data_IF_911012344183
#
_entry.id   IF_911012344183
#
_cell.length_a   1.000
_cell.length_b   1.000
_cell.length_c   1.000
_cell.angle_alpha   90.00
_cell.angle_beta   90.00
_cell.angle_gamma   90.00
#
_symmetry.space_group_name_H-M   'P 1'
#
loop_
_entity.id
_entity.type
_entity.pdbx_description
1 polymer ?
#
# COMPACT_ATOMS: atom_id res chain seq x y z
N UNK A 1 -39.54 -31.09 -52.68
CA UNK A 1 -39.55 -30.15 -51.30
C UNK A 1 -38.44 -31.20 -50.34
N UNK A 2 -37.17 -31.48 -50.16
CA UNK A 2 -36.75 -29.87 -49.28
C UNK A 2 -36.84 -30.65 -47.76
N UNK A 3 -35.59 -31.54 -46.78
CA UNK A 3 -34.15 -31.12 -46.19
C UNK A 3 -33.29 -32.06 -46.21
N UNK A 4 -32.62 -32.37 -46.88
CA UNK A 4 -30.86 -31.97 -46.35
C UNK A 4 -30.89 -32.71 -44.57
N UNK A 5 -30.12 -33.28 -44.38
CA UNK A 5 -28.14 -33.79 -44.38
C UNK A 5 -28.12 -32.90 -42.94
N UNK A 6 -27.91 -33.07 -42.05
CA UNK A 6 -26.45 -33.45 -41.50
C UNK A 6 -26.33 -34.29 -40.08
N UNK A 7 -25.65 -35.39 -40.06
CA UNK A 7 -24.54 -35.97 -40.28
C UNK A 7 -23.57 -35.57 -38.88
N UNK A 8 -22.98 -36.58 -38.52
CA UNK A 8 -21.83 -36.91 -37.86
C UNK A 8 -21.93 -36.97 -36.15
N UNK A 9 -21.56 -37.47 -35.43
CA UNK A 9 -20.29 -38.29 -35.39
C UNK A 9 -19.72 -38.16 -34.34
N UNK A 10 -20.13 -39.12 -33.28
CA UNK A 10 -19.70 -39.45 -31.63
C UNK A 10 -17.44 -39.79 -32.16
N UNK A 11 -16.93 -38.81 -31.97
CA UNK A 11 -15.25 -38.68 -31.47
C UNK A 11 -15.09 -39.00 -30.35
N UNK A 12 -14.39 -40.16 -29.79
CA UNK A 12 -13.61 -39.94 -28.75
C UNK A 12 -12.56 -38.97 -28.51
N UNK A 13 -12.30 -38.37 -27.88
CA UNK A 13 -10.79 -37.58 -27.36
C UNK A 13 -10.83 -37.94 -25.77
N UNK A 14 -9.64 -38.65 -25.50
CA UNK A 14 -8.82 -38.41 -24.58
C UNK A 14 -8.97 -37.85 -23.15
N UNK A 15 -9.47 -38.75 -22.03
CA UNK A 15 -9.48 -38.23 -20.29
C UNK A 15 -7.94 -38.29 -20.29
N UNK A 16 -7.61 -37.09 -20.70
CA UNK A 16 -5.99 -37.27 -19.94
C UNK A 16 -6.23 -37.02 -17.98
N UNK A 17 -6.13 -37.83 -17.47
CA UNK A 17 -5.67 -38.02 -15.77
C UNK A 17 -4.44 -37.65 -15.93
N UNK A 18 -4.65 -36.21 -15.88
CA UNK A 18 -3.57 -35.72 -14.77
C UNK A 18 -3.63 -35.50 -13.06
N UNK A 19 -4.05 -36.51 -12.84
CA UNK A 19 -3.74 -37.42 -11.52
C UNK A 19 -2.50 -36.88 -10.44
N UNK A 20 -2.00 -35.47 -10.35
CA UNK A 20 -0.91 -35.24 -9.60
C UNK A 20 -1.11 -33.54 -9.20
N UNK A 21 -1.90 -32.80 -9.65
CA UNK A 21 -2.32 -31.39 -8.94
C UNK A 21 -3.32 -31.59 -7.39
N UNK A 22 -2.58 -30.81 -7.00
CA UNK A 22 -3.94 -30.85 -5.76
C UNK A 22 -4.87 -30.44 -5.73
N UNK A 23 -5.86 -30.95 -5.93
CA UNK A 23 -7.23 -30.45 -6.03
C UNK A 23 -7.89 -29.43 -4.57
N UNK A 24 -7.09 -28.05 -4.89
CA UNK A 24 -7.54 -27.26 -3.74
C UNK A 24 -8.88 -27.47 -3.48
N UNK A 25 -9.61 -27.41 -2.89
CA UNK A 25 -11.31 -27.21 -2.39
C UNK A 25 -11.24 -25.75 -2.07
N UNK A 26 -10.30 -24.75 -2.03
CA UNK A 26 -10.53 -23.16 -1.75
C UNK A 26 -10.99 -22.97 -2.86
N UNK A 27 -12.09 -21.42 -2.23
CA UNK A 27 -12.70 -21.01 -3.52
C UNK A 27 -11.51 -19.62 -3.81
N UNK A 28 -10.77 -20.06 -5.15
CA UNK A 28 -9.90 -18.60 -5.53
C UNK A 28 -11.09 -17.45 -5.86
N UNK A 29 -12.26 -16.88 -5.35
CA UNK A 29 -13.03 -15.95 -5.34
C UNK A 29 -12.61 -14.78 -3.98
N UNK A 30 -11.93 -15.74 -3.18
CA UNK A 30 -11.27 -14.87 -1.78
C UNK A 30 -10.16 -15.06 -1.80
N UNK A 31 -9.75 -15.18 -2.83
CA UNK A 31 -7.78 -14.49 -2.89
C UNK A 31 -8.08 -13.44 -3.96
N UNK A 32 -8.90 -13.44 -4.85
CA UNK A 32 -8.84 -12.67 -6.05
C UNK A 32 -9.32 -11.31 -5.22
N UNK A 33 -8.84 -9.82 -6.25
CA UNK A 33 -8.86 -8.66 -5.82
C UNK A 33 -9.85 -8.03 -6.84
N UNK A 34 -10.99 -7.49 -6.31
CA UNK A 34 -12.06 -6.50 -7.08
C UNK A 34 -12.03 -5.98 -8.03
N UNK A 35 -11.05 -5.26 -7.85
CA UNK A 35 -10.15 -4.17 -8.89
C UNK A 35 -10.02 -4.75 -9.92
N UNK A 36 -8.70 -5.94 -9.72
CA UNK A 36 -7.97 -6.34 -10.95
C UNK A 36 -8.75 -7.80 -11.61
N UNK A 37 -9.27 -8.38 -11.24
CA UNK A 37 -10.44 -9.77 -11.01
C UNK A 37 -9.13 -10.40 -11.04
N UNK A 38 -7.67 -10.58 -10.68
CA UNK A 38 -6.66 -11.71 -10.21
C UNK A 38 -6.20 -11.61 -9.17
N UNK A 39 -5.43 -12.90 -8.92
CA UNK A 39 -5.04 -13.18 -7.62
C UNK A 39 -3.93 -12.38 -6.61
N UNK A 40 -4.61 -11.68 -5.60
CA UNK A 40 -4.15 -10.52 -4.71
C UNK A 40 -2.66 -9.99 -5.01
N UNK A 41 -2.18 -9.22 -5.18
CA UNK A 41 -0.74 -8.98 -4.71
C UNK A 41 0.09 -7.97 -3.63
N UNK A 42 0.47 -8.27 -2.88
CA UNK A 42 0.31 -7.70 -1.50
C UNK A 42 -0.44 -6.85 -0.90
N UNK A 43 -1.66 -8.05 0.06
CA UNK A 43 -2.79 -7.87 -0.27
C UNK A 43 -3.02 -6.89 1.19
N UNK A 44 -4.40 -5.67 1.00
CA UNK A 44 -4.11 -4.52 1.58
C UNK A 44 -5.42 -4.84 2.80
N UNK A 45 -5.94 -4.69 3.53
CA UNK A 45 -7.18 -4.37 4.44
C UNK A 45 -7.19 -2.85 5.02
N UNK A 46 -8.64 -2.87 4.08
CA UNK A 46 -9.49 -1.69 4.68
C UNK A 46 -10.13 -1.01 5.70
N UNK A 47 -10.02 -0.66 6.92
CA UNK A 47 -10.51 -0.05 7.67
C UNK A 47 -11.77 0.62 7.49
N UNK A 48 -12.89 0.97 8.45
CA UNK A 48 -12.89 -0.31 9.06
C UNK A 48 -14.17 -1.75 8.10
N UNK A 49 -14.42 -1.36 6.85
CA UNK A 49 -14.95 -2.48 6.47
C UNK A 49 -14.53 -3.92 5.77
N UNK A 50 -12.79 -4.09 6.39
CA UNK A 50 -12.36 -5.16 6.22
C UNK A 50 -12.34 -5.53 4.84
N UNK A 51 -12.56 -5.19 3.51
CA UNK A 51 -12.24 -5.42 1.87
C UNK A 51 -10.64 -5.55 2.07
N UNK A 52 -10.45 -6.40 0.89
CA UNK A 52 -9.02 -6.68 0.87
C UNK A 52 -8.76 -7.01 -1.18
N UNK A 53 -7.41 -5.83 -1.22
CA UNK A 53 -7.55 -5.34 -2.09
C UNK A 53 -5.55 -5.54 -2.97
N UNK A 54 -5.52 -5.33 -3.72
CA UNK A 54 -3.85 -5.54 -4.14
C UNK A 54 -3.31 -4.14 -3.79
N UNK A 55 -2.44 -4.05 -3.34
CA UNK A 55 -1.45 -2.12 -2.98
C UNK A 55 -1.64 -1.65 -3.83
N UNK A 56 -0.81 -1.92 -4.86
CA UNK A 56 -1.23 -0.73 -6.31
C UNK A 56 -2.47 -0.43 -6.43
N UNK A 57 -3.51 -1.14 -6.26
CA UNK A 57 -4.93 -0.99 -6.70
C UNK A 57 -5.54 0.01 -5.65
N UNK A 58 -5.47 -0.58 -4.79
CA UNK A 58 -6.24 0.45 -3.32
C UNK A 58 -5.54 1.35 -3.25
N UNK A 59 -4.19 2.03 -3.60
CA UNK A 59 -3.70 3.32 -3.63
C UNK A 59 -4.20 3.97 -4.40
N UNK A 60 -3.68 3.24 -5.78
CA UNK A 60 -4.50 4.45 -6.67
C UNK A 60 -5.92 4.87 -6.42
N UNK A 61 -6.70 3.78 -6.43
CA UNK A 61 -8.22 4.39 -6.00
C UNK A 61 -8.48 5.44 -5.01
N UNK A 62 -7.73 4.68 -4.13
CA UNK A 62 -7.45 6.18 -2.60
C UNK A 62 -6.94 7.76 -3.08
N UNK A 63 -6.10 7.77 -4.00
CA UNK A 63 -5.44 8.89 -4.79
C UNK A 63 -6.80 9.47 -5.22
N UNK A 64 -7.58 8.72 -5.81
CA UNK A 64 -8.71 9.80 -6.56
C UNK A 64 -10.52 9.77 -5.56
N UNK A 65 -10.17 8.37 -4.54
CA UNK A 65 -11.31 8.45 -4.10
C UNK A 65 -11.07 7.91 -2.14
N UNK A 66 -11.48 8.65 -1.26
CA UNK A 66 -11.72 8.10 -0.10
C UNK A 66 -12.77 7.19 0.51
N UNK A 67 -12.77 6.05 -0.08
CA UNK A 67 -14.21 5.30 0.15
C UNK A 67 -13.67 3.99 -0.51
N UNK A 68 -14.26 3.24 -0.01
CA UNK A 68 -13.49 1.52 -0.30
C UNK A 68 -14.66 1.26 -2.04
N UNK A 69 -14.24 0.29 -2.55
CA UNK A 69 -14.05 0.11 -3.89
C UNK A 69 -15.96 -0.72 -4.08
N UNK A 70 -15.61 -1.35 -2.70
CA UNK A 70 -16.99 -2.41 -2.46
C UNK A 70 -17.98 -2.10 -2.48
N UNK A 71 -17.97 -1.42 -0.73
CA UNK A 71 -18.82 -0.87 0.18
C UNK A 71 -19.22 0.50 0.29
N UNK A 72 -18.11 1.37 -0.56
CA UNK A 72 -18.36 2.94 -0.76
C UNK A 72 -18.46 3.27 0.92
N UNK A 73 -17.90 2.65 2.17
CA UNK A 73 -17.66 3.56 3.23
C UNK A 73 -16.35 4.56 2.90
N UNK A 74 -16.07 4.86 4.02
CA UNK A 74 -15.06 5.66 3.89
C UNK A 74 -13.63 4.87 4.46
N UNK A 75 -12.85 4.87 4.06
CA UNK A 75 -11.20 4.23 3.82
C UNK A 75 -11.06 4.98 5.20
N UNK A 76 -11.01 4.65 6.84
CA UNK A 76 -9.69 5.34 7.66
C UNK A 76 -8.57 4.95 7.75
N UNK A 77 -8.05 3.22 7.48
CA UNK A 77 -6.92 3.21 7.69
C UNK A 77 -6.95 2.07 6.36
N UNK A 78 -5.94 2.28 5.81
CA UNK A 78 -5.37 1.02 4.67
C UNK A 78 -3.97 0.45 5.06
N UNK A 79 -4.28 -1.52 5.74
CA UNK A 79 -3.03 -2.06 6.61
C UNK A 79 -2.72 -2.83 5.78
N UNK A 80 -1.18 -3.67 5.69
CA UNK A 80 -1.22 -5.07 4.88
C UNK A 80 -1.73 -5.46 5.80
N UNK A 81 -2.70 -6.99 5.32
CA UNK A 81 -3.02 -8.21 5.74
C UNK A 81 -1.78 -8.96 5.63
N UNK A 82 -0.56 -9.71 6.73
CA UNK A 82 0.14 -10.41 6.44
C UNK A 82 0.02 -12.11 6.49
N UNK A 83 -1.26 -11.92 6.99
CA UNK A 83 -1.91 -13.35 7.00
C UNK A 83 -2.30 -14.01 5.84
N UNK A 84 -3.19 -12.96 4.99
CA UNK A 84 -3.56 -13.75 3.55
C UNK A 84 -2.58 -13.26 2.89
N UNK A 85 -1.33 -12.67 2.85
CA UNK A 85 -0.33 -12.68 1.60
C UNK A 85 0.53 -13.48 2.02
N UNK A 86 0.35 -14.25 3.20
CA UNK A 86 1.16 -15.64 3.64
C UNK A 86 0.15 -16.67 2.92
N UNK A 87 -1.02 -16.77 2.96
CA UNK A 87 -1.85 -17.83 2.66
C UNK A 87 -1.69 -17.89 0.60
N UNK A 88 -1.80 -16.40 0.25
CA UNK A 88 -1.69 -16.27 -1.08
C UNK A 88 -0.30 -16.81 -1.28
N UNK A 89 1.02 -16.85 -0.71
CA UNK A 89 1.95 -17.39 -1.17
C UNK A 89 2.13 -18.83 -1.67
N UNK A 90 1.50 -19.15 -0.32
CA UNK A 90 1.49 -20.77 -0.40
C UNK A 90 0.42 -21.24 -1.16
N UNK A 91 -0.54 -20.75 -1.88
CA UNK A 91 -1.49 -20.99 -3.02
C UNK A 91 -0.41 -20.80 -4.18
N UNK A 92 0.12 -19.78 -4.72
CA UNK A 92 0.81 -19.66 -5.35
C UNK A 92 2.08 -20.57 -5.55
N UNK A 93 2.95 -21.46 -4.76
CA UNK A 93 3.50 -21.90 -4.46
C UNK A 93 2.86 -23.55 -4.94
N UNK A 94 1.78 -24.13 -4.49
CA UNK A 94 1.02 -25.42 -5.35
C UNK A 94 0.40 -25.03 -6.31
N UNK A 95 -0.09 -23.74 -6.93
CA UNK A 95 -0.82 -23.47 -8.51
C UNK A 95 0.29 -22.64 -9.13
N UNK A 96 1.77 -23.29 -9.53
CA UNK A 96 2.47 -21.99 -10.39
C UNK A 96 1.63 -21.07 -11.38
N UNK A 97 1.21 -22.13 -12.24
CA UNK A 97 0.10 -21.64 -13.37
C UNK A 97 -1.15 -20.95 -13.13
N UNK A 98 -1.37 -20.18 -11.93
CA UNK A 98 -2.31 -18.92 -11.65
C UNK A 98 -1.30 -17.76 -11.43
N UNK A 99 -0.09 -17.73 -11.33
CA UNK A 99 0.78 -16.54 -11.55
C UNK A 99 0.60 -15.60 -12.17
N UNK A 100 0.66 -14.61 -11.90
CA UNK A 100 0.53 -12.73 -12.67
C UNK A 100 2.08 -12.93 -13.60
N UNK A 101 1.83 -12.57 -14.41
CA UNK A 101 2.98 -12.01 -15.52
C UNK A 101 4.27 -11.24 -14.53
N UNK A 102 4.90 -11.28 -14.40
CA UNK A 102 5.91 -10.75 -13.46
C UNK A 102 6.00 -8.75 -14.13
N UNK A 103 5.60 -8.76 -15.76
CA UNK A 103 5.59 -7.32 -15.58
C UNK A 103 4.44 -6.65 -14.92
N UNK A 104 3.43 -7.11 -14.77
CA UNK A 104 2.12 -6.63 -14.18
C UNK A 104 2.05 -6.37 -12.52
N UNK A 105 3.41 -7.85 -12.24
CA UNK A 105 3.62 -7.26 -11.01
C UNK A 105 4.61 -6.47 -10.33
N UNK A 106 5.65 -6.37 -11.48
CA UNK A 106 6.50 -5.03 -11.62
C UNK A 106 5.39 -3.37 -11.46
N UNK A 107 4.41 -3.45 -12.21
CA UNK A 107 3.62 -2.33 -12.09
C UNK A 107 2.79 -2.54 -11.00
N UNK A 108 2.18 -3.49 -9.96
CA UNK A 108 1.51 -3.04 -9.01
C UNK A 108 2.59 -2.55 -8.07
N UNK A 109 3.58 -2.82 -8.03
CA UNK A 109 5.15 -2.71 -7.08
C UNK A 109 5.27 -0.89 -7.42
N UNK A 110 4.93 -0.56 -8.65
CA UNK A 110 5.80 1.24 -8.58
C UNK A 110 4.68 1.66 -8.24
N UNK A 111 3.76 1.39 -8.48
CA UNK A 111 2.00 1.91 -8.11
C UNK A 111 2.62 2.21 -6.74
N UNK A 112 2.85 1.22 -6.00
CA UNK A 112 2.52 0.98 -4.59
C UNK A 112 3.57 1.96 -4.29
N UNK A 113 4.60 1.94 -4.78
CA UNK A 113 6.25 2.10 -4.27
C UNK A 113 5.51 4.74 -4.87
N UNK A 114 5.34 4.26 -5.23
CA UNK A 114 4.74 5.63 -6.14
C UNK A 114 4.10 6.54 -5.27
N UNK A 115 2.81 5.84 -4.78
CA UNK A 115 1.78 6.34 -3.87
C UNK A 115 2.82 6.74 -2.19
N UNK A 116 3.27 5.54 -1.90
CA UNK A 116 4.04 5.68 -0.37
C UNK A 116 5.30 6.82 -0.53
N UNK A 117 6.03 6.96 -1.42
CA UNK A 117 6.96 8.24 -1.80
C UNK A 117 6.13 9.45 -1.69
N UNK A 118 4.67 9.51 -2.50
CA UNK A 118 3.43 10.86 -1.93
C UNK A 118 3.71 11.34 -0.96
N UNK A 119 3.33 9.77 0.07
CA UNK A 119 2.79 10.20 1.53
C UNK A 119 3.81 10.52 1.83
N UNK A 120 5.33 10.19 1.99
CA UNK A 120 6.36 10.75 2.48
C UNK A 120 6.86 12.20 2.66
N UNK A 121 6.75 12.62 1.46
CA UNK A 121 6.50 13.84 0.79
C UNK A 121 5.91 14.46 1.56
N UNK A 122 4.50 14.47 1.33
CA UNK A 122 3.62 15.18 2.14
C UNK A 122 3.53 15.24 3.86
N UNK A 123 3.95 14.45 4.35
CA UNK A 123 4.62 13.93 6.31
C UNK A 123 5.75 15.18 6.41
N UNK A 124 6.82 14.48 5.83
CA UNK A 124 7.67 16.06 5.80
C UNK A 124 7.47 16.98 5.39
N UNK A 125 6.49 17.66 4.76
CA UNK A 125 6.18 18.69 4.81
C UNK A 125 5.05 19.61 6.05
N UNK A 126 4.74 18.37 6.36
CA UNK A 126 3.51 18.57 7.79
C UNK A 126 4.37 19.08 8.98
N UNK A 127 5.71 18.04 9.22
CA UNK A 127 6.44 17.88 10.46
C UNK A 127 7.30 19.41 10.74
N UNK A 128 7.02 20.45 9.92
CA UNK A 128 8.41 21.39 9.53
C UNK A 128 7.56 22.42 10.86
N UNK A 129 6.80 22.19 11.93
CA UNK A 129 6.41 23.68 12.47
C UNK A 129 6.34 23.71 13.97
N UNK A 130 6.69 22.78 14.69
CA UNK A 130 7.06 22.59 16.52
C UNK A 130 8.21 22.78 16.71
N UNK A 131 8.75 23.90 16.33
CA UNK A 131 10.49 24.09 16.98
C UNK A 131 9.70 24.33 17.79
N UNK A 132 9.07 24.41 19.32
CA UNK A 132 9.04 25.04 20.64
C UNK A 132 10.41 24.98 21.23
N UNK A 133 11.34 25.84 21.65
CA UNK A 133 12.06 26.82 21.87
C UNK A 133 11.61 26.72 23.20
N UNK A 134 12.07 25.68 24.12
CA UNK A 134 11.79 25.62 25.57
C UNK A 134 12.71 25.88 26.40
N UNK A 135 13.45 26.89 26.18
CA UNK A 135 14.33 27.37 26.80
C UNK A 135 14.12 28.74 27.28
N UNK A 136 13.55 27.89 28.84
CA UNK A 136 13.89 28.75 30.31
C UNK A 136 13.09 30.28 30.38
N UNK A 137 12.00 30.04 30.73
CA UNK A 137 11.29 30.97 31.79
C UNK A 137 10.76 30.27 33.10
N UNK A 138 12.11 30.11 34.10
CA UNK A 138 11.78 29.67 35.51
C UNK A 138 10.98 31.52 35.53
N UNK A 139 9.49 31.37 35.69
CA UNK A 139 8.69 32.38 36.29
C UNK A 139 8.33 31.97 37.96
N UNK A 140 8.69 32.48 38.71
CA UNK A 140 9.13 32.51 40.25
C UNK A 140 7.74 33.30 40.08
N UNK A 141 6.62 32.83 40.77
CA UNK A 141 5.38 33.20 41.49
C UNK A 141 5.40 33.95 42.84
N UNK A 142 5.45 35.27 42.29
CA UNK A 142 4.71 36.42 43.79
C UNK A 142 3.81 37.08 43.04
N UNK A 143 2.65 36.93 43.65
CA UNK A 143 1.62 37.86 44.03
C UNK A 143 0.07 37.24 44.83
N UNK A 144 -0.39 37.28 45.40
CA UNK A 144 -1.57 36.96 46.03
C UNK A 144 -1.89 38.34 46.48
N UNK A 145 -3.33 38.87 46.01
CA UNK A 145 -4.29 39.81 46.86
C UNK A 145 -5.70 39.29 46.35
N UNK A 146 -6.64 39.41 47.77
CA UNK A 146 -7.53 39.64 48.08
C UNK A 146 -8.42 40.37 47.50
N UNK A 147 -9.92 40.06 47.44
CA UNK A 147 -11.30 40.57 47.71
C UNK A 147 -12.13 40.05 48.78
N UNK A 148 -12.51 41.41 49.29
CA UNK A 148 -13.38 41.49 50.39
C UNK A 148 -14.71 41.19 49.67
N UNK A 149 -15.83 40.84 50.40
CA UNK A 149 -17.45 40.77 50.31
C UNK A 149 -18.20 41.79 51.14
N UNK A 150 -18.93 42.74 50.91
CA UNK A 150 -19.90 43.43 51.14
C UNK A 150 -21.49 42.81 51.74
N UNK A 151 -21.39 42.81 52.72
CA UNK A 151 -22.90 42.14 52.95
C UNK A 151 -23.95 43.05 53.43
N UNK A 152 -25.30 43.09 52.86
CA UNK A 152 -26.33 43.78 52.97
C UNK A 152 -27.52 42.84 53.56
N UNK A 153 -28.23 42.66 54.10
CA UNK A 153 -29.06 41.66 54.33
C UNK A 153 -30.13 42.86 53.86
N UNK A 154 -31.92 41.88 53.67
CA UNK A 154 -32.98 42.13 54.84
C UNK A 154 -34.04 40.96 53.99
N UNK A 155 -34.34 39.91 54.76
CA UNK A 155 -35.88 38.88 55.18
C UNK A 155 -37.12 38.79 54.01
N UNK A 156 -36.80 37.20 54.54
CA UNK A 156 -38.24 36.13 54.10
C UNK A 156 -38.96 36.61 53.27
N UNK A 157 -39.25 35.55 52.50
CA UNK A 157 -40.78 35.01 52.19
C UNK A 157 -40.50 33.38 51.79
N UNK A 158 -41.03 32.50 52.74
CA UNK A 158 -41.23 30.94 52.59
C UNK A 158 -41.69 30.48 51.18
N UNK A 159 -41.46 30.03 50.43
CA UNK A 159 -41.49 29.26 49.48
C UNK A 159 -40.74 27.91 49.40
N UNK A 160 -41.26 26.81 49.65
CA UNK A 160 -40.91 25.29 49.25
C UNK A 160 -40.81 25.14 47.68
N UNK A 161 -39.73 25.52 47.02
CA UNK A 161 -39.68 24.95 45.73
C UNK A 161 -38.26 24.34 45.44
N UNK A 162 -38.45 23.08 44.98
CA UNK A 162 -36.94 22.24 44.79
C UNK A 162 -35.62 23.12 44.01
N UNK A 163 -34.74 22.73 44.50
CA UNK A 163 -33.49 22.47 43.76
C UNK A 163 -32.06 22.44 44.38
N UNK A 164 -32.31 20.80 44.66
CA UNK A 164 -30.57 20.60 45.30
C UNK A 164 -29.72 20.62 44.51
N UNK A 165 -28.82 22.23 44.14
CA UNK A 165 -27.73 22.14 43.73
C UNK A 165 -27.60 23.43 44.28
N UNK A 166 -27.20 22.88 45.68
CA UNK A 166 -25.90 24.10 46.30
C UNK A 166 -24.44 23.13 46.32
N UNK A 167 -23.93 23.81 45.17
CA UNK A 167 -22.66 23.48 44.76
C UNK A 167 -21.76 23.92 46.44
N UNK A 168 -21.81 23.04 47.17
CA UNK A 168 -20.54 23.54 48.11
C UNK A 168 -19.24 23.57 47.03
N UNK A 169 -18.74 25.18 47.38
CA UNK A 169 -17.20 25.41 47.01
C UNK A 169 -15.95 24.57 48.06
N UNK A 170 -16.15 23.34 48.63
CA UNK A 170 -15.43 22.18 49.27
C UNK A 170 -15.51 21.14 49.11
N UNK A 171 -15.71 20.74 47.91
CA UNK A 171 -15.48 19.10 47.21
C UNK A 171 -14.72 18.96 45.92
N UNK A 172 -13.43 19.75 45.85
CA UNK A 172 -12.99 19.88 44.60
C UNK A 172 -11.42 19.28 45.92
N UNK A 173 -11.43 18.41 46.25
CA UNK A 173 -10.20 17.74 46.47
C UNK A 173 -10.52 16.36 46.17
N UNK A 174 -11.59 15.68 44.81
CA UNK A 174 -11.35 14.15 44.74
C UNK A 174 -9.94 13.76 44.37
N UNK A 175 -9.82 13.12 45.06
CA UNK A 175 -8.48 12.25 44.66
C UNK A 175 -8.77 11.87 43.33
N UNK A 176 -8.19 12.64 42.28
CA UNK A 176 -7.70 12.17 41.11
C UNK A 176 -6.90 10.81 41.26
N UNK A 177 -8.20 9.83 41.00
CA UNK A 177 -7.35 7.93 41.22
C UNK A 177 -6.45 8.70 39.87
N UNK A 178 -5.39 8.54 40.06
CA UNK A 178 -4.08 8.56 39.27
C UNK A 178 -4.07 7.23 38.15
N UNK A 179 -5.11 6.98 38.08
CA UNK A 179 -5.46 5.04 37.77
C UNK A 179 -5.75 5.28 36.39
N UNK A 180 -5.57 5.89 35.39
CA UNK A 180 -5.42 4.87 33.72
C UNK A 180 -3.95 5.79 32.88
N UNK A 181 -2.66 6.49 33.35
CA UNK A 181 -1.68 6.74 32.48
C UNK A 181 -1.05 5.31 31.93
N UNK A 182 -1.44 4.57 32.11
CA UNK A 182 -1.03 3.41 31.94
C UNK A 182 -0.93 2.93 30.01
N UNK A 183 -1.35 3.28 29.38
CA UNK A 183 -1.05 2.83 28.00
C UNK A 183 -0.59 3.93 26.73
N UNK A 184 -0.34 4.93 27.42
CA UNK A 184 0.29 6.02 26.24
C UNK A 184 1.65 5.44 25.03
N UNK A 185 2.33 5.16 26.31
CA UNK A 185 3.75 4.54 26.05
C UNK A 185 3.70 3.48 24.62
N UNK A 186 2.78 2.30 24.92
CA UNK A 186 2.55 1.20 24.06
C UNK A 186 1.85 1.36 22.86
N UNK A 187 0.79 2.76 22.81
CA UNK A 187 0.11 3.12 21.51
C UNK A 187 1.16 3.71 20.64
N UNK A 188 2.31 4.45 21.45
CA UNK A 188 3.44 5.12 20.24
C UNK A 188 4.51 4.23 19.69
N UNK A 189 5.07 3.48 20.74
CA UNK A 189 5.76 2.27 19.86
C UNK A 189 4.80 1.13 19.12
N UNK A 190 3.77 0.79 19.52
CA UNK A 190 3.19 0.30 17.94
C UNK A 190 3.15 0.99 16.56
N UNK A 191 2.56 2.62 16.86
CA UNK A 191 3.11 3.81 16.14
C UNK A 191 4.65 3.56 14.98
N UNK A 192 5.23 3.74 16.13
CA UNK A 192 6.53 3.74 15.38
C UNK A 192 7.04 2.57 14.83
N UNK A 193 6.53 1.32 15.17
CA UNK A 193 6.96 0.07 14.44
C UNK A 193 6.11 0.22 13.42
N UNK A 194 4.89 0.38 12.70
CA UNK A 194 4.34 0.39 11.75
C UNK A 194 5.26 1.40 10.46
N UNK A 195 5.63 2.96 11.26
CA UNK A 195 6.23 3.82 10.67
C UNK A 195 7.57 2.59 10.06
N UNK A 196 8.05 2.47 11.02
CA UNK A 196 9.42 1.37 10.28
C UNK A 196 9.71 0.76 9.63
N UNK A 197 7.86 -0.05 9.56
CA UNK A 197 7.65 -1.10 8.83
C UNK A 197 7.48 -0.89 7.19
N UNK A 198 6.66 0.45 7.74
CA UNK A 198 6.19 1.09 6.14
C UNK A 198 7.54 1.42 5.12
N UNK A 199 8.36 2.27 6.40
CA UNK A 199 9.83 3.01 5.49
C UNK A 199 10.75 1.66 5.00
N UNK A 200 10.83 0.44 5.70
CA UNK A 200 11.37 -0.61 5.17
C UNK A 200 11.05 -1.11 4.27
N UNK A 201 9.73 -0.96 3.80
CA UNK A 201 9.32 -1.58 2.75
C UNK A 201 9.35 -0.51 1.38
N UNK A 202 9.21 0.57 1.46
CA UNK A 202 9.38 1.53 0.75
C UNK A 202 10.82 1.39 0.11
N UNK A 203 11.60 1.06 1.25
CA UNK A 203 13.41 1.49 0.68
C UNK A 203 13.73 -0.06 0.17
N UNK A 204 13.09 -1.13 0.42
CA UNK A 204 13.47 -2.12 -0.37
C UNK A 204 12.74 -2.06 -1.77
N UNK A 205 11.60 -1.43 -2.36
CA UNK A 205 10.96 -1.24 -3.59
C UNK A 205 11.45 -0.66 -4.73
N UNK A 206 12.57 0.53 -3.71
CA UNK A 206 13.18 1.77 -3.95
C UNK A 206 14.76 0.86 -4.61
N UNK A 207 15.03 -0.20 -3.99
CA UNK A 207 16.12 -0.64 -4.09
C UNK A 207 16.00 -1.86 -5.64
N UNK A 208 14.81 -2.62 -5.17
CA UNK A 208 14.28 -3.20 -6.84
C UNK A 208 13.97 -2.57 -7.66
N UNK A 209 13.48 -1.77 -7.70
CA UNK A 209 13.30 -0.85 -9.39
C UNK A 209 14.53 -0.48 -9.78
N UNK A 210 15.62 0.38 -8.81
CA UNK A 210 16.94 0.83 -9.13
C UNK A 210 17.81 -1.11 -9.69
N UNK A 211 17.48 -2.00 -8.94
CA UNK A 211 18.54 -2.80 -9.77
C UNK A 211 18.05 -3.11 -11.06
N UNK A 212 16.44 -3.33 -10.88
CA UNK A 212 15.66 -3.48 -12.11
C UNK A 212 16.14 -2.62 -13.91
N UNK A 213 16.41 -1.40 -12.65
CA UNK A 213 16.66 -0.04 -14.12
C UNK A 213 18.19 -0.40 -14.35
N UNK A 214 19.25 -1.00 -13.56
CA UNK A 214 20.58 -1.22 -13.24
C UNK A 214 20.48 -2.44 -14.58
N UNK A 215 19.69 -3.91 -14.62
CA UNK A 215 19.61 -4.46 -15.48
C UNK A 215 19.60 -4.39 -16.83
N UNK A 216 18.00 -3.35 -17.20
CA UNK A 216 17.85 -2.96 -18.16
C UNK A 216 18.80 -2.28 -19.11
N UNK A 217 19.80 -1.06 -18.02
CA UNK A 217 20.83 -0.40 -19.10
C UNK A 217 22.21 -1.87 -19.35
N UNK A 218 22.03 -2.35 -18.34
CA UNK A 218 23.69 -3.63 -18.95
C UNK A 218 22.87 -3.95 -19.79
N UNK A 219 21.86 -4.18 -20.31
CA UNK A 219 20.95 -5.11 -21.06
C UNK A 219 21.16 -4.58 -22.33
N UNK A 220 20.60 -2.98 -22.29
CA UNK A 220 21.16 -2.24 -23.34
C UNK A 220 22.03 -1.97 -24.27
N UNK A 221 22.96 -1.79 -22.77
CA UNK A 221 24.37 -1.49 -23.76
C UNK A 221 24.52 -2.89 -24.37
N UNK A 222 24.18 -4.14 -23.61
CA UNK A 222 24.86 -5.51 -24.78
C UNK A 222 24.21 -5.52 -26.11
N UNK A 223 22.83 -5.14 -26.15
CA UNK A 223 22.62 -5.05 -27.21
C UNK A 223 23.01 -3.95 -28.25
N UNK A 224 23.29 -2.92 -28.22
CA UNK A 224 24.25 -1.55 -28.50
C UNK A 224 25.39 -2.65 -28.74
N UNK A 225 26.22 -3.06 -28.56
CA UNK A 225 27.41 -3.91 -28.28
C UNK A 225 27.48 -5.02 -29.77
N UNK A 226 26.52 -5.62 -29.39
CA UNK A 226 26.27 -6.63 -30.32
C UNK A 226 25.46 -6.26 -31.93
N UNK A 227 24.87 -5.52 -31.78
CA UNK A 227 24.19 -4.61 -33.15
C UNK A 227 25.73 -3.61 -33.83
N UNK A 228 26.49 -3.07 -32.98
CA UNK A 228 27.77 -2.45 -33.27
C UNK A 228 28.56 -3.52 -34.39
N UNK A 229 28.77 -4.70 -33.39
CA UNK A 229 29.68 -5.77 -33.95
C UNK A 229 28.99 -6.52 -35.05
N UNK A 230 27.76 -6.55 -35.08
CA UNK A 230 27.13 -6.97 -36.60
C UNK A 230 26.92 -6.06 -38.08
N UNK A 231 26.98 -5.04 -37.47
CA UNK A 231 27.35 -3.66 -38.70
C UNK A 231 28.66 -3.84 -38.73
N UNK A 232 29.95 -4.08 -37.79
CA UNK A 232 31.18 -4.32 -38.57
C UNK A 232 31.35 -5.41 -39.43
N UNK A 233 30.83 -6.07 -38.66
CA UNK A 233 30.94 -7.47 -39.69
C UNK A 233 29.96 -7.30 -41.03
N UNK A 234 28.71 -7.12 -41.28
CA UNK A 234 28.43 -6.80 -42.49
C UNK A 234 29.30 -5.83 -43.52
N UNK A 235 29.67 -4.70 -42.70
CA UNK A 235 30.76 -3.66 -43.31
C UNK A 235 31.98 -4.27 -43.59
N UNK A 236 32.50 -5.32 -43.13
CA UNK A 236 33.93 -6.44 -43.55
C UNK A 236 33.62 -7.48 -44.69
N UNK A 237 32.17 -7.61 -44.66
CA UNK A 237 31.64 -8.59 -45.60
C UNK A 237 31.54 -8.08 -47.23
N UNK A 238 31.28 -6.75 -47.10
CA UNK A 238 30.75 -5.97 -48.29
C UNK A 238 32.20 -5.65 -48.94
N UNK A 239 32.93 -5.43 -48.12
CA UNK A 239 34.94 -5.06 -48.58
C UNK A 239 35.30 -6.14 -49.01
N UNK A 240 35.18 -6.98 -48.46
CA UNK A 240 36.09 -8.40 -49.71
C UNK A 240 34.92 -8.93 -50.71
N UNK A 241 33.79 -8.73 -50.50
CA UNK A 241 33.04 -9.47 -51.86
C UNK A 241 33.13 -8.63 -52.79
N UNK A 242 33.91 -7.28 -53.18
CA UNK A 242 34.20 -6.39 -54.55
C UNK A 242 35.57 -6.79 -55.06
N UNK A 243 36.22 -7.46 -55.06
CA UNK A 243 37.55 -8.17 -55.59
C UNK A 243 37.35 -9.11 -55.87
N UNK A 244 36.70 -9.45 -57.42
CA UNK A 244 36.47 -10.85 -58.13
C UNK A 244 35.96 -10.95 -59.86
N UNK A 245 36.67 -10.36 -61.07
CA UNK A 245 35.90 -10.70 -61.61
C UNK A 245 35.57 -9.76 -62.82
N UNK A 246 37.11 -10.05 -63.99
CA UNK A 246 36.67 -9.93 -65.21
C UNK A 246 37.30 -8.59 -66.09
N UNK A 247 39.05 -8.39 -66.22
CA UNK A 247 39.57 -7.92 -66.98
C UNK A 247 39.56 -8.98 -67.89
N UNK A 248 38.73 -9.00 -69.40
CA UNK A 248 39.59 -9.33 -70.24
C UNK A 248 38.89 -8.95 -71.80
N UNK A 249 39.63 -8.29 -72.77
CA UNK A 249 39.43 -8.88 -73.91
C UNK A 249 37.83 -8.39 -74.60
N UNK A 250 38.14 -7.18 -75.57
CA UNK A 250 38.20 -7.32 -77.16
C UNK A 250 38.90 -5.73 -77.87
N UNK A 251 39.20 -6.55 -78.98
CA UNK A 251 39.49 -5.25 -79.93
C UNK A 251 39.08 -4.80 -80.62
#
# INVERSE_FOLDING_TARGET
MLYREDGNGVKTTEADNDASKPTCFFDESLLACDICLEIMHNAMNVSPCNHKFCAGCIYEWNSLNNKCPKCRWSAVDITRDATLNSIIEQYLIAFPEKRRDKAQLIELDERELNHLEQWERKRDSDEGDYDYDMDNQFFESEDSDTFEVQLESDEDDGLEYSSSDRWSENDMIGSFDEDDDENDSDRQDEYISRRNLEKARMERLRREKEERDRLKELEAERSRKTSAKSKKEKSRERRCGTGGGNGAASL
#
